data_IF_007292198088
#
_entry.id   IF_007292198088
#
_cell.length_a   1.000
_cell.length_b   1.000
_cell.length_c   1.000
_cell.angle_alpha   90.00
_cell.angle_beta   90.00
_cell.angle_gamma   90.00
#
_symmetry.space_group_name_H-M   'P 1'
#
loop_
_entity.id
_entity.type
_entity.pdbx_description
1 polymer ?
#
# COMPACT_ATOMS: atom_id res chain seq x y z
N UNK A 1 23.50 2.11 -68.49
CA UNK A 1 21.99 2.36 -68.10
C UNK A 1 22.23 1.58 -67.43
N UNK A 2 22.81 0.39 -66.71
CA UNK A 2 22.83 -0.75 -65.82
C UNK A 2 23.25 -0.34 -63.98
N UNK A 3 23.61 0.57 -63.86
CA UNK A 3 23.90 0.73 -62.79
C UNK A 3 22.85 1.70 -61.49
N UNK A 4 21.89 2.06 -62.32
CA UNK A 4 20.83 2.97 -61.61
C UNK A 4 20.02 2.10 -60.78
N UNK A 5 19.24 0.87 -61.62
CA UNK A 5 18.67 -0.13 -60.80
C UNK A 5 19.59 -0.88 -59.74
N UNK A 6 20.70 -0.75 -59.34
CA UNK A 6 21.76 -1.51 -58.10
C UNK A 6 21.04 -0.80 -57.20
N UNK A 7 21.70 0.85 -57.55
CA UNK A 7 21.60 1.87 -56.37
C UNK A 7 19.80 2.44 -55.63
N UNK A 8 19.11 2.15 -57.29
CA UNK A 8 17.54 2.32 -56.24
C UNK A 8 17.16 0.87 -55.38
N UNK A 9 17.65 -0.21 -55.69
CA UNK A 9 17.34 -1.29 -55.05
C UNK A 9 17.89 -1.22 -53.35
N UNK A 10 19.09 -0.71 -53.46
CA UNK A 10 20.01 -0.67 -51.95
C UNK A 10 19.67 0.37 -51.82
N UNK A 11 18.70 1.19 -51.81
CA UNK A 11 18.16 2.39 -51.24
C UNK A 11 16.74 1.98 -50.98
N UNK A 12 16.06 1.34 -51.49
CA UNK A 12 14.61 1.18 -51.06
C UNK A 12 14.52 -0.49 -49.95
N UNK A 13 15.79 -1.15 -50.11
CA UNK A 13 16.34 -2.15 -48.75
C UNK A 13 16.74 -1.31 -47.58
N UNK A 14 17.37 0.17 -47.64
CA UNK A 14 17.46 0.84 -45.99
C UNK A 14 16.45 1.41 -45.46
N UNK A 15 15.54 1.87 -46.50
CA UNK A 15 14.59 2.46 -45.65
C UNK A 15 13.06 1.48 -45.28
N UNK A 16 13.30 0.52 -45.70
CA UNK A 16 12.47 -0.72 -45.14
C UNK A 16 12.97 -1.67 -43.66
N UNK A 17 14.09 -1.35 -43.28
CA UNK A 17 14.84 -1.73 -41.95
C UNK A 17 14.64 -0.19 -41.37
N UNK A 18 14.61 0.63 -41.39
CA UNK A 18 14.09 1.55 -40.78
C UNK A 18 13.33 1.99 -40.00
N UNK A 19 12.18 1.62 -40.69
CA UNK A 19 10.56 1.26 -40.38
C UNK A 19 10.40 0.05 -39.37
N UNK A 20 10.92 -0.74 -39.08
CA UNK A 20 11.27 -1.86 -38.08
C UNK A 20 11.35 -1.82 -37.21
N UNK A 21 12.50 -0.55 -36.63
CA UNK A 21 13.09 0.06 -35.20
C UNK A 21 12.07 0.42 -34.62
N UNK A 22 11.11 1.61 -35.07
CA UNK A 22 10.32 2.10 -34.35
C UNK A 22 8.91 1.51 -33.82
N UNK A 23 8.45 0.16 -34.08
CA UNK A 23 7.95 -0.39 -33.31
C UNK A 23 8.28 -1.25 -32.18
N UNK A 24 8.67 0.28 -31.21
CA UNK A 24 9.19 -0.14 -29.83
C UNK A 24 7.34 -0.81 -28.68
N UNK A 25 8.07 -1.74 -28.58
CA UNK A 25 6.96 -2.77 -27.91
C UNK A 25 6.43 -1.91 -26.69
N UNK A 26 5.20 -0.51 -26.90
CA UNK A 26 4.42 -0.59 -25.08
C UNK A 26 3.85 -1.72 -24.64
N UNK A 27 4.90 -2.28 -24.33
CA UNK A 27 4.37 -3.09 -23.06
C UNK A 27 3.70 -2.01 -22.04
N UNK A 28 2.13 -1.69 -22.47
CA UNK A 28 2.11 -0.79 -21.27
C UNK A 28 1.81 -1.53 -19.48
N UNK A 29 3.16 -2.32 -19.04
CA UNK A 29 2.88 -2.32 -18.10
C UNK A 29 1.89 -1.23 -17.16
N UNK A 30 0.66 -1.86 -16.40
CA UNK A 30 -0.01 -1.35 -15.27
C UNK A 30 1.55 -0.83 -14.27
N UNK A 31 0.90 0.40 -13.97
CA UNK A 31 2.32 1.53 -12.88
C UNK A 31 2.44 0.33 -11.88
N UNK A 32 3.47 -0.62 -11.64
CA UNK A 32 3.64 -1.80 -10.79
C UNK A 32 3.37 -0.60 -9.68
N UNK A 33 2.58 -1.40 -8.35
CA UNK A 33 2.51 -0.39 -6.90
C UNK A 33 3.96 0.04 -6.34
N UNK A 34 4.07 0.78 -5.28
CA UNK A 34 4.98 1.08 -4.71
C UNK A 34 6.67 0.35 -4.13
N UNK A 35 7.23 0.20 -4.31
CA UNK A 35 8.64 -0.73 -3.97
C UNK A 35 9.15 -0.69 -3.03
N UNK A 36 9.69 -1.33 -2.24
CA UNK A 36 10.49 -0.98 -1.07
C UNK A 36 12.03 -0.13 -1.10
N UNK A 37 11.93 0.60 -0.67
CA UNK A 37 12.74 1.67 -0.64
C UNK A 37 12.24 2.84 -1.29
N UNK A 38 11.25 2.78 -1.96
CA UNK A 38 10.83 3.87 -2.40
C UNK A 38 9.48 4.94 -1.28
N UNK A 39 10.07 6.57 -1.47
CA UNK A 39 9.18 6.93 -0.67
C UNK A 39 7.59 7.11 -1.38
N UNK A 40 6.64 6.83 -0.87
CA UNK A 40 5.14 7.06 -0.49
C UNK A 40 4.76 8.81 -1.06
N UNK A 41 4.30 9.02 -1.71
CA UNK A 41 3.87 10.52 -2.06
C UNK A 41 2.68 10.59 -0.85
N UNK A 42 2.35 12.28 -0.47
CA UNK A 42 1.58 12.95 0.50
C UNK A 42 0.30 12.10 -0.59
N UNK A 43 -0.35 12.21 0.33
CA UNK A 43 -2.08 12.64 -0.04
C UNK A 43 -2.88 12.83 1.39
N UNK A 44 -3.65 13.55 0.37
CA UNK A 44 -4.74 14.08 1.92
C UNK A 44 -6.45 13.60 1.21
N UNK A 45 -6.67 12.64 2.78
CA UNK A 45 -8.17 12.30 3.14
C UNK A 45 -8.78 13.10 4.33
N UNK A 46 -10.26 12.31 3.99
CA UNK A 46 -11.16 13.35 4.93
C UNK A 46 -11.07 11.80 6.28
N UNK A 47 -11.09 12.00 7.43
CA UNK A 47 -11.43 10.91 8.26
C UNK A 47 -12.87 10.99 8.50
N UNK A 48 -13.64 10.25 9.20
CA UNK A 48 -15.08 9.65 9.77
C UNK A 48 -16.22 11.11 10.19
N UNK A 49 -15.18 12.24 10.30
CA UNK A 49 -15.69 13.04 11.00
C UNK A 49 -15.72 14.55 10.19
N UNK A 50 -15.12 13.88 9.01
CA UNK A 50 -14.89 15.25 7.67
C UNK A 50 -13.87 15.95 8.16
N UNK A 51 -13.07 15.63 8.67
CA UNK A 51 -11.63 16.42 8.89
C UNK A 51 -10.72 15.96 8.09
N UNK A 52 -10.12 17.10 7.63
CA UNK A 52 -8.63 16.72 6.46
C UNK A 52 -7.15 16.23 6.77
N UNK A 53 -6.74 15.28 6.56
CA UNK A 53 -5.07 15.04 6.98
C UNK A 53 -4.70 14.51 5.92
N UNK A 54 -3.41 14.95 6.00
CA UNK A 54 -2.70 14.65 4.44
C UNK A 54 -1.74 13.52 5.75
N UNK A 55 -1.09 12.17 4.86
CA UNK A 55 -0.23 11.70 5.42
C UNK A 55 1.24 12.48 6.34
N UNK A 56 1.83 13.62 5.50
CA UNK A 56 2.44 14.13 6.24
C UNK A 56 1.84 14.92 7.78
N UNK A 57 1.03 15.13 7.89
CA UNK A 57 0.50 15.49 9.32
C UNK A 57 -0.23 14.58 10.38
N UNK A 58 -0.10 13.02 9.45
CA UNK A 58 -0.56 11.69 10.34
C UNK A 58 0.87 10.98 10.89
N UNK A 59 1.90 11.45 10.04
CA UNK A 59 3.30 11.14 10.06
C UNK A 59 4.09 10.83 11.76
N UNK A 60 3.99 10.14 12.00
CA UNK A 60 5.35 9.40 13.27
C UNK A 60 6.95 9.88 13.37
N UNK A 61 6.71 10.19 14.44
CA UNK A 61 8.35 11.02 14.82
C UNK A 61 9.45 9.52 14.06
N UNK A 62 8.99 8.03 13.79
CA UNK A 62 9.88 7.48 13.72
C UNK A 62 9.57 6.37 12.98
N UNK A 63 8.39 6.60 12.02
CA UNK A 63 7.22 5.76 10.75
C UNK A 63 6.19 5.65 11.28
N UNK A 64 5.80 5.40 10.07
CA UNK A 64 4.16 5.44 10.00
C UNK A 64 3.44 3.91 9.68
N UNK A 65 2.58 3.39 10.37
CA UNK A 65 1.95 2.20 9.43
C UNK A 65 0.72 2.72 9.14
N UNK A 66 0.30 2.03 7.72
CA UNK A 66 -0.87 2.49 7.12
C UNK A 66 -1.45 0.96 7.12
N UNK A 67 -3.25 0.86 7.49
CA UNK A 67 -3.84 -0.75 7.48
C UNK A 67 -4.86 -0.11 6.63
N UNK A 68 -5.33 -0.96 5.54
CA UNK A 68 -6.42 -1.08 5.03
C UNK A 68 -7.40 -1.49 5.83
N UNK A 69 -8.35 -1.06 5.97
CA UNK A 69 -9.68 -2.01 6.88
C UNK A 69 -10.85 -1.68 6.33
N UNK A 70 -11.88 -2.90 6.54
CA UNK A 70 -13.11 -2.99 6.43
C UNK A 70 -14.28 -3.30 7.58
N UNK A 71 -15.13 -2.34 7.67
CA UNK A 71 -15.57 -2.45 9.10
C UNK A 71 -16.58 -3.93 8.69
N UNK A 72 -16.99 -4.92 7.29
CA UNK A 72 -17.54 -5.79 7.19
C UNK A 72 -16.72 -6.99 6.60
N UNK A 73 -15.22 -6.96 6.57
CA UNK A 73 -14.61 -7.83 6.80
C UNK A 73 -14.52 -9.08 7.98
N UNK A 74 -14.68 -10.20 7.87
CA UNK A 74 -14.60 -10.94 9.08
C UNK A 74 -13.07 -11.40 9.47
N UNK A 75 -12.24 -11.16 8.31
CA UNK A 75 -10.79 -11.01 8.80
C UNK A 75 -10.04 -10.00 9.50
N UNK A 76 -10.62 -8.44 9.48
CA UNK A 76 -10.39 -7.23 10.13
C UNK A 76 -11.03 -7.60 11.14
N UNK A 77 -12.25 -8.71 11.31
CA UNK A 77 -12.80 -8.18 13.02
C UNK A 77 -11.73 -8.79 13.76
N UNK A 78 -11.53 -10.48 13.21
CA UNK A 78 -10.37 -11.02 14.29
C UNK A 78 -8.91 -10.07 14.14
N UNK A 79 -9.06 -9.61 13.68
CA UNK A 79 -7.62 -8.66 13.82
C UNK A 79 -7.82 -7.33 14.71
N UNK A 80 -8.63 -6.70 15.02
CA UNK A 80 -9.22 -5.50 15.38
C UNK A 80 -8.60 -5.06 17.07
N UNK A 81 -8.33 -6.09 17.72
CA UNK A 81 -7.79 -6.09 19.56
C UNK A 81 -6.17 -6.10 18.70
N UNK A 82 -5.72 -7.06 17.83
CA UNK A 82 -4.38 -6.84 17.85
C UNK A 82 -3.39 -5.31 17.16
N UNK A 83 -4.66 -5.15 16.45
CA UNK A 83 -4.71 -3.67 15.77
C UNK A 83 -4.19 -2.88 16.49
N UNK A 84 -5.54 -2.01 17.25
CA UNK A 84 -5.49 -1.49 18.33
C UNK A 84 -4.32 -2.20 19.45
N UNK A 85 -3.98 -3.30 19.79
CA UNK A 85 -2.71 -3.14 20.56
C UNK A 85 -1.27 -2.40 19.66
N UNK A 86 -1.11 -3.06 18.14
CA UNK A 86 0.00 -2.65 17.96
C UNK A 86 0.12 -1.12 17.70
N UNK A 87 -1.26 0.02 17.92
CA UNK A 87 -0.94 1.38 17.69
C UNK A 87 -0.68 1.82 19.14
N UNK A 88 -1.19 1.03 19.87
CA UNK A 88 -0.48 1.21 21.65
C UNK A 88 0.79 1.33 21.79
N UNK A 89 1.02 -0.11 21.76
CA UNK A 89 2.23 -0.85 21.42
C UNK A 89 3.81 0.41 21.08
N UNK A 90 3.19 0.86 19.74
CA UNK A 90 3.88 1.58 18.88
C UNK A 90 4.45 3.06 18.90
N UNK A 91 2.97 3.83 19.53
CA UNK A 91 2.92 5.15 19.95
C UNK A 91 4.11 5.94 20.54
N UNK A 92 3.77 5.56 21.83
CA UNK A 92 4.72 5.85 22.34
C UNK A 92 6.54 6.08 21.95
N UNK A 93 7.12 4.59 20.91
CA UNK A 93 7.90 5.22 20.23
C UNK A 93 7.89 5.81 19.03
N UNK A 94 7.41 6.09 18.59
CA UNK A 94 7.16 7.22 18.07
C UNK A 94 6.64 6.56 16.23
N UNK A 95 6.05 5.68 16.53
CA UNK A 95 5.49 5.11 15.26
C UNK A 95 3.51 5.57 15.35
N UNK A 96 2.92 5.76 14.24
CA UNK A 96 1.86 6.01 14.52
C UNK A 96 0.83 5.07 13.49
N UNK A 97 -0.04 4.70 13.93
CA UNK A 97 -0.78 4.18 12.64
C UNK A 97 -1.95 4.60 12.32
N UNK A 98 -2.15 4.81 11.03
CA UNK A 98 -3.50 5.22 10.28
C UNK A 98 -4.05 4.37 9.27
N UNK A 99 -5.27 4.43 9.96
CA UNK A 99 -6.50 3.18 8.97
C UNK A 99 -6.93 4.44 7.71
N UNK A 100 -7.24 3.07 6.90
CA UNK A 100 -8.05 3.68 5.38
C UNK A 100 -8.98 2.68 5.26
N UNK A 101 -9.97 3.03 5.18
CA UNK A 101 -11.10 2.38 4.37
C UNK A 101 -11.96 2.93 2.75
N UNK A 102 -11.29 2.20 2.06
CA UNK A 102 -10.93 2.12 0.73
C UNK A 102 -12.44 1.71 0.13
N UNK A 103 -13.36 0.72 0.97
CA UNK A 103 -14.51 -0.06 0.16
C UNK A 103 -16.08 0.69 -0.08
N UNK A 104 -15.76 1.10 -1.17
CA UNK A 104 -17.27 1.68 -1.63
C UNK A 104 -18.76 1.04 -1.20
N UNK A 105 -18.58 0.04 -0.67
CA UNK A 105 -19.99 -0.68 0.03
C UNK A 105 -19.99 -0.14 1.57
N UNK A 106 -19.05 0.60 2.16
CA UNK A 106 -19.77 0.79 3.68
C UNK A 106 -19.74 2.37 3.72
N UNK A 107 -20.64 2.77 4.39
CA UNK A 107 -21.21 3.90 4.77
C UNK A 107 -20.18 4.32 5.74
N UNK A 108 -20.14 5.65 5.86
CA UNK A 108 -19.48 6.61 7.08
C UNK A 108 -19.85 5.91 8.47
N UNK A 109 -21.18 5.74 8.35
CA UNK A 109 -21.56 5.36 9.75
C UNK A 109 -21.46 4.33 10.12
N UNK A 110 -20.99 2.98 9.25
CA UNK A 110 -20.49 1.38 9.32
C UNK A 110 -19.08 1.84 9.75
N UNK A 111 -18.35 2.64 9.14
CA UNK A 111 -17.25 2.67 9.45
C UNK A 111 -17.07 3.22 11.02
N UNK A 112 -17.76 4.59 11.05
CA UNK A 112 -17.88 5.07 12.64
C UNK A 112 -17.81 4.08 13.79
N UNK A 113 -19.23 3.39 13.60
CA UNK A 113 -19.55 2.22 14.21
C UNK A 113 -18.42 1.24 14.89
N UNK A 114 -17.60 0.62 13.09
CA UNK A 114 -16.51 0.17 13.33
C UNK A 114 -15.33 0.52 14.65
N UNK A 115 -15.00 2.22 14.36
CA UNK A 115 -14.12 2.42 14.95
C UNK A 115 -14.42 2.62 16.88
N UNK A 116 -15.86 2.40 17.59
CA UNK A 116 -15.94 2.81 18.50
C UNK A 116 -16.44 1.76 18.93
N UNK A 117 -16.75 0.52 18.50
CA UNK A 117 -16.91 -0.64 19.12
C UNK A 117 -15.63 -1.35 19.33
N UNK A 118 -14.71 -0.84 18.63
CA UNK A 118 -13.40 -1.69 18.81
C UNK A 118 -12.42 -0.91 19.12
N UNK A 119 -12.83 0.52 19.87
CA UNK A 119 -12.37 1.34 20.44
C UNK A 119 -10.65 2.05 19.85
N UNK A 120 -11.27 1.71 18.82
CA UNK A 120 -9.72 2.07 18.00
C UNK A 120 -8.99 3.56 18.25
N UNK A 121 -7.82 3.83 19.02
CA UNK A 121 -7.50 4.95 19.35
C UNK A 121 -6.01 5.71 18.21
N UNK A 122 -6.67 5.71 17.48
CA UNK A 122 -5.61 5.86 15.65
C UNK A 122 -6.95 6.67 15.24
N UNK A 123 -6.28 7.46 13.87
CA UNK A 123 -7.09 7.63 12.87
C UNK A 123 -7.55 7.14 12.05
N UNK A 124 -8.59 7.09 11.54
CA UNK A 124 -9.35 6.46 10.29
C UNK A 124 -10.00 7.08 9.32
N UNK A 125 -9.45 6.98 8.19
CA UNK A 125 -9.48 7.90 6.62
C UNK A 125 -10.41 7.51 6.13
N UNK A 126 -11.35 8.16 5.17
CA UNK A 126 -12.17 7.13 3.89
C UNK A 126 -11.55 7.56 2.34
N UNK A 127 -11.68 6.60 1.88
CA UNK A 127 -10.73 6.95 0.53
C UNK A 127 -11.87 6.38 -0.58
N UNK A 128 -12.89 7.20 -0.64
CA UNK A 128 -14.19 6.37 -1.39
C UNK A 128 -13.73 6.34 -2.73
N UNK A 129 -12.72 7.10 -3.43
CA UNK A 129 -12.75 6.79 -4.78
C UNK A 129 -11.53 5.44 -4.68
N UNK A 130 -10.89 4.81 -3.86
CA UNK A 130 -9.95 3.69 -4.16
C UNK A 130 -8.28 4.53 -4.61
N UNK A 131 -8.10 6.34 -4.42
CA UNK A 131 -7.00 6.31 -5.05
C UNK A 131 -5.69 5.84 -4.23
N UNK A 132 -6.02 6.65 -2.96
CA UNK A 132 -4.83 5.58 -2.20
C UNK A 132 -4.72 4.42 -2.11
N UNK A 133 -5.52 3.57 -2.49
CA UNK A 133 -5.89 1.66 -2.45
C UNK A 133 -5.18 1.64 -4.01
N UNK A 134 -5.11 2.21 -4.79
CA UNK A 134 -4.99 2.35 -6.41
C UNK A 134 -3.39 2.71 -6.48
N UNK A 135 -3.03 3.62 -5.57
CA UNK A 135 -1.60 4.47 -5.51
C UNK A 135 -0.51 3.42 -5.27
N UNK A 136 -1.15 2.30 -4.03
CA UNK A 136 -0.21 1.59 -3.26
C UNK A 136 -0.25 0.36 -3.79
N UNK A 137 -1.27 -0.18 -4.65
CA UNK A 137 -1.67 -1.16 -5.14
C UNK A 137 -2.02 -2.19 -4.18
N UNK A 138 -2.94 -1.74 -3.13
CA UNK A 138 -3.68 -1.79 -1.90
C UNK A 138 -4.79 -3.18 -2.28
N UNK A 139 -4.84 -4.27 -2.46
CA UNK A 139 -5.72 -4.94 -2.73
C UNK A 139 -6.65 -6.19 -1.81
N UNK A 140 -6.26 -5.79 -0.31
CA UNK A 140 -6.91 -6.40 0.83
C UNK A 140 -6.98 -5.77 1.67
N UNK A 141 -7.93 -6.22 2.53
CA UNK A 141 -8.18 -6.00 4.40
C UNK A 141 -7.89 -7.25 5.47
N UNK A 142 -7.42 -7.10 6.17
CA UNK A 142 -6.10 -6.03 6.15
C UNK A 142 -4.83 -5.88 5.39
N UNK A 143 -4.46 -5.22 4.82
CA UNK A 143 -3.23 -4.73 4.32
C UNK A 143 -2.08 -3.82 4.94
N UNK A 144 -1.11 -3.96 5.13
CA UNK A 144 -0.40 -2.82 6.08
C UNK A 144 0.83 -2.43 4.94
N UNK A 145 1.30 -1.60 4.64
CA UNK A 145 2.37 -1.08 4.44
C UNK A 145 2.97 -0.08 5.76
N UNK A 146 4.21 -0.25 6.05
CA UNK A 146 4.52 0.36 7.43
C UNK A 146 6.06 1.49 6.22
N UNK A 147 5.94 2.35 6.42
CA UNK A 147 6.99 3.56 6.20
C UNK A 147 7.93 3.95 7.70
N UNK A 148 9.38 4.04 6.86
CA UNK A 148 10.50 4.83 8.27
C UNK A 148 9.87 6.24 8.07
N UNK A 149 11.12 6.64 9.00
CA UNK A 149 10.67 8.20 9.27
C UNK A 149 10.87 9.54 7.25
N UNK A 150 11.44 9.09 7.21
CA UNK A 150 11.42 9.35 5.46
C UNK A 150 10.32 9.17 4.40
N UNK A 151 9.48 8.81 5.48
CA UNK A 151 8.09 8.06 4.19
C UNK A 151 8.19 6.68 3.28
N UNK A 152 9.82 6.35 3.22
CA UNK A 152 10.09 5.21 2.34
C UNK A 152 9.59 3.88 3.13
N UNK A 153 9.07 3.51 2.02
CA UNK A 153 8.04 2.03 2.33
C UNK A 153 9.32 1.06 2.85
N UNK A 154 8.96 0.45 3.96
CA UNK A 154 10.16 -0.45 4.69
C UNK A 154 9.65 -2.10 4.62
N UNK A 155 8.18 -2.27 4.55
CA UNK A 155 7.38 -3.27 4.40
C UNK A 155 6.05 -2.91 4.01
N UNK A 156 5.26 -4.41 3.41
CA UNK A 156 4.49 -4.12 2.75
C UNK A 156 3.71 -5.69 3.30
N UNK A 157 2.85 -5.41 3.70
CA UNK A 157 1.72 -7.15 3.15
C UNK A 157 1.08 -7.11 4.40
N UNK A 158 0.99 -8.59 5.15
CA UNK A 158 0.22 -9.10 6.51
C UNK A 158 0.84 -8.28 7.82
N UNK A 159 -0.28 -8.74 8.68
CA UNK A 159 0.48 -7.84 10.39
C UNK A 159 0.96 -9.12 10.55
N UNK A 160 0.55 -10.55 10.54
CA UNK A 160 1.33 -11.89 10.78
C UNK A 160 0.73 -12.93 10.17
N UNK A 161 1.07 -13.98 10.78
CA UNK A 161 0.96 -15.17 9.97
C UNK A 161 -0.30 -15.99 9.90
N UNK A 162 -1.49 -15.39 10.63
CA UNK A 162 -2.48 -16.05 10.89
C UNK A 162 -3.92 -15.32 11.35
N UNK A 163 -4.82 -15.59 10.95
CA UNK A 163 -6.31 -14.86 11.91
C UNK A 163 -6.69 -15.45 12.90
N UNK A 164 -6.17 -16.92 13.33
CA UNK A 164 -6.38 -17.28 15.14
C UNK A 164 -4.63 -16.45 15.40
N UNK A 165 -5.15 -15.47 16.98
CA UNK A 165 -4.33 -15.63 17.38
C UNK A 165 -3.63 -16.14 17.97
N UNK A 166 -4.19 -17.52 18.60
CA UNK A 166 -2.95 -18.42 18.94
C UNK A 166 -2.38 -19.48 18.45
N UNK A 167 -2.42 -19.39 17.25
CA UNK A 167 -1.90 -19.74 16.11
C UNK A 167 -0.82 -19.48 15.11
N UNK A 168 -0.60 -17.88 15.78
CA UNK A 168 0.63 -17.13 15.11
C UNK A 168 2.24 -17.64 15.09
N UNK A 169 3.06 -17.75 14.14
CA UNK A 169 4.36 -17.83 14.62
C UNK A 169 5.24 -17.54 13.80
N UNK A 170 4.95 -16.24 13.35
CA UNK A 170 5.34 -14.75 12.71
C UNK A 170 4.24 -13.90 13.11
N UNK A 171 5.19 -12.77 12.88
CA UNK A 171 4.57 -11.19 13.96
C UNK A 171 5.44 -10.17 12.59
N UNK A 172 5.21 -10.67 11.19
CA UNK A 172 6.09 -10.04 10.02
C UNK A 172 5.65 -8.18 10.01
N UNK A 173 5.05 -7.63 10.65
CA UNK A 173 4.77 -6.46 10.97
C UNK A 173 5.66 -5.76 11.94
N UNK A 174 5.33 -6.29 12.65
CA UNK A 174 6.22 -5.89 14.16
C UNK A 174 7.58 -5.87 13.98
N UNK A 175 8.13 -6.95 13.41
CA UNK A 175 9.92 -7.79 13.10
C UNK A 175 10.01 -6.96 12.09
N UNK A 176 9.56 -6.36 10.90
CA UNK A 176 9.65 -4.94 10.28
C UNK A 176 9.91 -3.75 11.25
N UNK A 177 9.29 -3.40 12.07
CA UNK A 177 9.22 -2.23 12.64
C UNK A 177 10.07 -2.17 13.64
N UNK A 178 10.36 -3.18 14.63
CA UNK A 178 11.20 -3.52 15.29
C UNK A 178 12.94 -3.31 15.00
N UNK A 179 12.98 -3.96 13.69
CA UNK A 179 14.49 -4.01 12.90
C UNK A 179 14.90 -2.85 13.01
N UNK A 180 13.84 -1.60 12.25
CA UNK A 180 13.48 -0.37 11.89
C UNK A 180 14.48 0.42 12.89
N UNK A 181 13.58 0.26 14.00
CA UNK A 181 13.51 1.40 15.17
C UNK A 181 15.14 1.31 16.00
N UNK A 182 15.57 -0.27 15.69
CA UNK A 182 17.18 -0.82 16.38
C UNK A 182 17.59 -0.40 15.12
N UNK A 183 17.48 0.27 14.18
CA UNK A 183 18.48 0.41 13.14
C UNK A 183 19.16 -0.90 12.26
N UNK A 184 18.03 -1.64 12.57
CA UNK A 184 19.09 -3.03 11.81
C UNK A 184 17.90 -3.26 10.49
N UNK A 185 18.94 -3.66 9.66
CA UNK A 185 17.86 -4.37 8.53
C UNK A 185 17.08 -4.97 8.47
N UNK A 186 15.85 -4.86 7.99
CA UNK A 186 14.34 -6.18 7.68
C UNK A 186 14.80 -6.70 7.00
N UNK A 187 14.63 -7.96 7.62
CA UNK A 187 14.90 -9.32 6.73
C UNK A 187 13.72 -9.65 5.96
N UNK A 188 12.66 -9.45 6.29
CA UNK A 188 11.56 -9.89 5.81
C UNK A 188 10.29 -8.59 5.32
N UNK A 189 10.97 -7.85 4.11
CA UNK A 189 10.24 -6.55 3.78
C UNK A 189 9.02 -6.67 3.40
N UNK A 190 8.29 -7.97 2.50
CA UNK A 190 7.38 -8.12 2.06
C UNK A 190 6.90 -9.43 2.62
N UNK A 191 5.30 -9.89 2.38
CA UNK A 191 4.66 -10.79 2.91
C UNK A 191 3.02 -10.63 2.63
N UNK A 192 2.87 -11.96 1.60
CA UNK A 192 1.16 -11.82 1.03
C UNK A 192 0.52 -11.38 2.20
N UNK A 193 -0.43 -10.66 1.76
CA UNK A 193 -1.21 -10.15 2.78
C UNK A 193 -3.00 -11.21 2.54
N UNK A 194 -3.50 -11.27 3.43
CA UNK A 194 -4.63 -12.34 3.27
C UNK A 194 -5.91 -11.67 3.83
N UNK A 195 -7.26 -11.52 3.13
CA UNK A 195 -8.33 -11.07 3.68
C UNK A 195 -9.11 -11.12 2.63
N UNK A 196 -10.09 -9.94 2.73
CA UNK A 196 -11.64 -9.66 2.03
C UNK A 196 -10.67 -8.81 0.79
N UNK A 197 -11.24 -8.98 0.05
CA UNK A 197 -10.60 -7.99 -1.41
C UNK A 197 -11.53 -6.57 -1.17
N UNK A 198 -10.15 -5.12 -1.17
CA UNK A 198 -10.70 -3.75 -1.49
C UNK A 198 -12.37 -3.93 -2.36
N UNK A 199 -13.59 -3.47 -1.68
CA UNK A 199 -14.15 -3.21 -3.11
C UNK A 199 -14.31 -1.44 -3.60
N UNK A 200 -13.88 -1.69 -4.71
CA UNK A 200 -13.79 -0.51 -6.10
C UNK A 200 -15.29 -0.13 -6.95
N UNK A 201 -15.47 1.01 -6.75
CA UNK A 201 -16.45 1.45 -8.06
C UNK A 201 -16.17 1.23 -9.33
#
# INVERSE_FOLDING_TARGET
MKNYRFALLLALSLLLVAAAIASGNRNSSKPSGISIGQPIADFTLMDVDGKEHSLTSLKGKNGTVIIFLSAQCPVVRAYNERIEKLAEDYRERGVNVVGINSNVTESVADIKRHIRDNKFSFVVLRDAGGKVADMLDAEHTPETFFLDAGNKLVYHGRIDNNRNAELVQSNDLRDAIDATLAGKPVLKTEAAAFGCSIKRG
#
